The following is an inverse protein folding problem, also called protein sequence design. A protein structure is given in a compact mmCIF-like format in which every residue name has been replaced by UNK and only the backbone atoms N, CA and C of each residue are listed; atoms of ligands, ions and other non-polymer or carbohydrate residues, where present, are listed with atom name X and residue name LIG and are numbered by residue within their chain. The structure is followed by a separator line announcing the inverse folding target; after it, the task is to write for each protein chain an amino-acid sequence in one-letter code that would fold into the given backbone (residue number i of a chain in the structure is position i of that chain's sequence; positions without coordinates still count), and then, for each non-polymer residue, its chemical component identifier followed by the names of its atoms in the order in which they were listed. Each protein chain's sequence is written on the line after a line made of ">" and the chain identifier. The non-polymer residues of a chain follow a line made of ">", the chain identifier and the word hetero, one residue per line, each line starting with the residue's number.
data_IF_568473087811
#
_entry.id   IF_568473087811
#
_cell.length_a   1.000
_cell.length_b   1.000
_cell.length_c   1.000
_cell.angle_alpha   90.00
_cell.angle_beta   90.00
_cell.angle_gamma   90.00
#
_symmetry.space_group_name_H-M   'P 1'
#
loop_
_entity.id
_entity.type
_entity.pdbx_description
1 polymer ?
#
# COMPACT_ATOMS: atom_id res chain seq x y z
N UNK A 1 0.24 -6.87 22.38
CA UNK A 1 -0.66 -7.15 21.66
C UNK A 1 0.79 -8.00 20.31
N UNK A 2 -0.52 -8.51 19.66
CA UNK A 2 -0.08 -9.35 18.24
C UNK A 2 -0.28 -8.51 17.41
N UNK A 3 0.76 -8.38 16.28
CA UNK A 3 0.61 -6.72 15.16
C UNK A 3 0.58 -8.25 14.01
N UNK A 4 -0.07 -8.21 13.06
CA UNK A 4 -0.03 -9.03 12.43
C UNK A 4 -0.41 -8.73 10.65
N UNK A 5 -0.34 -9.77 9.71
CA UNK A 5 -0.53 -9.07 8.04
C UNK A 5 -1.91 -9.06 7.82
N UNK A 6 -2.48 -7.95 7.32
CA UNK A 6 -3.49 -8.14 6.54
C UNK A 6 -4.02 -8.00 4.78
N UNK A 7 -4.62 -9.71 4.93
CA UNK A 7 -4.87 -9.99 3.74
C UNK A 7 -5.90 -10.19 3.28
N UNK A 8 -6.76 -10.04 1.94
CA UNK A 8 -8.19 -9.91 1.90
C UNK A 8 -8.79 -8.99 2.51
N UNK A 9 -7.74 -7.95 2.86
CA UNK A 9 -8.69 -6.92 3.92
C UNK A 9 -9.13 -7.13 5.26
N UNK A 10 -8.52 -7.86 5.67
CA UNK A 10 -8.83 -8.57 7.19
C UNK A 10 -7.87 -8.84 7.64
N UNK A 11 -7.19 -8.77 9.10
CA UNK A 11 -6.30 -9.41 9.41
C UNK A 11 -6.19 -11.12 9.26
N UNK A 12 -5.00 -11.48 9.40
CA UNK A 12 -3.95 -12.90 9.08
C UNK A 12 -4.64 -13.54 10.34
N UNK A 13 -5.54 -15.01 10.29
CA UNK A 13 -5.63 -15.45 11.34
C UNK A 13 -4.62 -16.87 11.59
N UNK A 14 -3.61 -16.94 10.22
CA UNK A 14 -2.98 -17.91 10.76
C UNK A 14 -2.01 -17.30 11.84
N UNK A 15 -0.68 -18.80 12.09
CA UNK A 15 0.38 -18.80 13.02
C UNK A 15 1.88 -18.57 12.55
N UNK A 16 2.41 -17.44 12.17
CA UNK A 16 3.77 -17.37 12.21
C UNK A 16 4.63 -18.05 12.67
N UNK A 17 5.76 -18.58 12.47
CA UNK A 17 7.02 -19.33 12.52
C UNK A 17 7.60 -18.17 12.93
N UNK A 18 8.00 -17.14 13.09
CA UNK A 18 8.83 -16.23 13.30
C UNK A 18 8.07 -15.24 13.69
N UNK A 19 9.15 -14.59 14.75
CA UNK A 19 8.30 -13.03 15.66
C UNK A 19 9.19 -11.75 15.62
N UNK A 20 9.23 -10.81 15.76
CA UNK A 20 9.71 -10.01 16.00
C UNK A 20 9.12 -8.81 16.84
N UNK A 21 10.33 -8.06 18.16
CA UNK A 21 9.60 -7.72 18.47
C UNK A 21 9.37 -5.95 18.68
N UNK A 22 8.27 -5.47 18.98
CA UNK A 22 7.91 -4.18 18.37
C UNK A 22 8.45 -3.19 19.65
N UNK A 23 9.10 -1.79 19.73
CA UNK A 23 9.25 -1.89 21.07
C UNK A 23 8.86 -0.24 21.10
N UNK A 24 8.70 0.30 22.14
CA UNK A 24 8.68 2.31 21.84
C UNK A 24 10.34 2.70 22.72
N UNK A 25 10.78 3.64 21.08
CA UNK A 25 12.05 4.01 21.46
C UNK A 25 12.22 4.66 22.29
N UNK A 26 11.11 5.65 22.84
CA UNK A 26 11.66 6.68 24.29
C UNK A 26 11.16 5.99 25.19
N UNK A 27 11.02 4.66 25.79
CA UNK A 27 10.74 4.35 26.74
C UNK A 27 11.85 2.51 26.79
N UNK A 28 12.24 2.32 25.89
CA UNK A 28 12.87 0.89 25.77
C UNK A 28 11.83 -0.07 25.90
N UNK A 29 10.75 -0.39 26.02
CA UNK A 29 9.70 -1.29 26.28
C UNK A 29 8.89 -1.82 25.18
N UNK A 30 9.13 -3.14 25.17
CA UNK A 30 8.13 -3.84 24.16
C UNK A 30 6.56 -3.89 24.30
N UNK A 31 5.92 -3.01 23.03
CA UNK A 31 4.73 -3.19 23.17
C UNK A 31 3.90 -3.67 22.57
N UNK A 32 4.70 -4.84 21.93
CA UNK A 32 4.11 -5.25 20.60
C UNK A 32 5.22 -6.63 19.73
N UNK A 33 3.92 -7.64 19.50
CA UNK A 33 4.86 -8.68 18.72
C UNK A 33 4.27 -8.78 17.45
N UNK A 34 5.17 -8.82 16.48
CA UNK A 34 4.89 -8.70 14.89
C UNK A 34 5.04 -10.28 14.26
N UNK A 35 4.27 -10.69 13.66
CA UNK A 35 4.45 -11.63 12.91
C UNK A 35 5.17 -11.55 11.61
N UNK A 36 6.21 -12.62 11.28
CA UNK A 36 7.03 -12.24 9.99
C UNK A 36 6.76 -13.14 8.94
N UNK A 37 6.18 -12.41 8.28
CA UNK A 37 6.14 -13.78 6.89
C UNK A 37 7.10 -14.48 6.27
N UNK A 38 6.70 -15.47 5.93
CA UNK A 38 8.10 -16.83 5.01
C UNK A 38 7.76 -16.19 3.69
N UNK A 39 8.44 -16.39 3.35
CA UNK A 39 8.64 -17.09 1.40
C UNK A 39 7.54 -17.77 0.68
N UNK A 40 6.82 -18.75 1.34
CA UNK A 40 5.34 -19.41 0.96
C UNK A 40 4.02 -18.49 1.17
N UNK A 41 3.70 -17.67 2.08
CA UNK A 41 3.12 -16.92 2.83
C UNK A 41 2.52 -15.38 1.42
N UNK A 42 4.32 -15.01 1.26
CA UNK A 42 4.18 -13.67 0.58
C UNK A 42 3.83 -14.35 -1.09
N UNK A 43 4.40 -15.24 -1.07
CA UNK A 43 3.67 -16.06 -2.77
C UNK A 43 2.13 -16.31 -2.74
N UNK A 44 1.22 -16.40 -1.57
CA UNK A 44 0.24 -17.08 -1.44
C UNK A 44 -0.65 -15.43 -1.41
N UNK A 45 -0.28 -14.75 -0.73
CA UNK A 45 -0.87 -13.51 -1.00
C UNK A 45 -0.57 -12.89 -2.34
N UNK A 46 1.21 -12.61 -2.96
CA UNK A 46 0.75 -12.31 -4.01
C UNK A 46 -0.30 -12.61 -5.16
N UNK A 47 -0.11 -14.33 -4.94
CA UNK A 47 -1.27 -15.19 -5.95
C UNK A 47 -3.00 -14.81 -5.79
N UNK A 48 -3.19 -14.38 -4.47
CA UNK A 48 -4.15 -13.64 -4.00
C UNK A 48 -4.87 -12.59 -4.50
N UNK A 49 -3.73 -11.68 -4.18
CA UNK A 49 -3.98 -10.24 -4.94
C UNK A 49 -3.69 -9.97 -6.44
N UNK A 50 -3.16 -11.11 -7.41
CA UNK A 50 -3.33 -11.07 -8.83
C UNK A 50 -4.95 -11.71 -9.12
N UNK A 51 -5.23 -12.36 -8.38
CA UNK A 51 -6.73 -13.30 -8.46
C UNK A 51 -8.37 -12.35 -8.09
N UNK A 52 -7.58 -11.32 -7.53
CA UNK A 52 -8.28 -10.41 -7.07
C UNK A 52 -8.34 -9.04 -7.83
N UNK A 53 -7.47 -8.70 -8.69
CA UNK A 53 -6.96 -8.04 -9.20
C UNK A 53 -7.60 -8.01 -10.84
N UNK A 54 -7.60 -9.37 -11.21
CA UNK A 54 -8.07 -10.08 -11.80
C UNK A 54 -9.71 -9.99 -12.28
N UNK A 55 -10.31 -10.35 -11.29
CA UNK A 55 -11.81 -10.12 -10.85
C UNK A 55 -12.61 -8.83 -10.41
N UNK A 56 -11.90 -7.96 -10.12
CA UNK A 56 -12.64 -6.65 -9.66
C UNK A 56 -11.71 -5.34 -9.96
N UNK A 57 -10.67 -5.39 -10.01
CA UNK A 57 -10.06 -3.61 -10.05
C UNK A 57 -9.33 -3.58 -11.60
N UNK A 58 -9.04 -4.68 -12.16
CA UNK A 58 -8.42 -4.41 -13.75
C UNK A 58 -9.44 -4.08 -14.61
N UNK A 59 -10.88 -4.57 -14.31
CA UNK A 59 -12.07 -3.71 -15.11
C UNK A 59 -12.39 -2.81 -14.58
N UNK A 60 -11.75 -1.79 -12.99
CA UNK A 60 -13.17 -0.91 -12.36
C UNK A 60 -12.88 -0.15 -13.40
N UNK A 61 -13.70 1.18 -13.66
CA UNK A 61 -14.21 1.80 -14.73
C UNK A 61 -13.30 3.22 -13.65
N UNK A 62 -12.67 4.25 -14.29
CA UNK A 62 -12.34 5.33 -13.80
C UNK A 62 -12.70 6.26 -12.43
N UNK A 63 -14.14 6.49 -13.08
CA UNK A 63 -15.29 6.50 -11.59
C UNK A 63 -15.40 5.33 -10.50
N UNK A 64 -15.23 4.27 -11.10
CA UNK A 64 -15.27 3.93 -9.36
C UNK A 64 -13.89 3.86 -8.83
N UNK A 65 -12.74 3.93 -9.38
CA UNK A 65 -11.71 3.79 -8.71
C UNK A 65 -11.14 5.52 -8.39
N UNK A 66 -11.83 6.43 -8.39
CA UNK A 66 -11.78 7.77 -8.23
C UNK A 66 -12.87 7.97 -6.90
N UNK A 67 -14.08 7.43 -6.90
CA UNK A 67 -14.64 7.20 -5.58
C UNK A 67 -13.76 6.86 -4.30
N UNK A 68 -13.30 5.58 -4.42
CA UNK A 68 -12.62 4.89 -3.59
C UNK A 68 -11.75 5.51 -3.23
N UNK A 69 -10.58 6.24 -4.47
CA UNK A 69 -9.58 7.50 -3.92
C UNK A 69 -9.87 8.60 -2.97
N UNK A 70 -11.58 9.34 -3.48
CA UNK A 70 -11.84 10.21 -2.47
C UNK A 70 -12.48 9.98 -1.39
N UNK A 71 -13.01 8.70 -1.19
CA UNK A 71 -13.46 8.53 0.26
C UNK A 71 -12.19 8.02 1.23
N UNK A 72 -10.91 7.43 0.54
CA UNK A 72 -10.02 7.15 1.26
C UNK A 72 -9.30 8.65 1.76
N UNK A 73 -9.38 9.77 0.70
CA UNK A 73 -8.23 10.69 0.48
C UNK A 73 -9.70 11.55 2.41
N UNK A 74 -10.92 11.29 2.53
CA UNK A 74 -11.15 12.08 3.41
C UNK A 74 -10.95 11.28 4.52
N UNK A 75 -11.22 10.11 4.76
CA UNK A 75 -11.16 8.84 5.83
C UNK A 75 -9.60 9.31 6.88
N UNK A 76 -8.77 9.68 5.91
CA UNK A 76 -7.04 9.85 6.15
C UNK A 76 -6.80 11.25 6.72
N UNK A 77 -7.61 12.56 6.19
CA UNK A 77 -7.90 13.81 6.52
C UNK A 77 -8.45 13.95 8.08
N UNK A 78 -9.37 12.93 8.50
CA UNK A 78 -10.24 12.70 9.38
C UNK A 78 -9.24 12.15 10.73
N UNK A 79 -8.55 10.84 10.07
CA UNK A 79 -7.92 10.03 11.22
C UNK A 79 -6.40 9.74 11.23
N UNK A 80 -5.97 11.43 10.25
CA UNK A 80 -4.09 11.36 10.67
C UNK A 80 -4.12 11.69 11.92
N UNK A 81 -5.01 12.28 13.17
CA UNK A 81 -4.50 12.04 14.71
C UNK A 81 -3.98 10.94 14.72
N UNK A 82 -5.22 10.33 14.71
CA UNK A 82 -5.15 8.97 15.34
C UNK A 82 -3.66 8.22 14.68
N UNK A 83 -3.57 7.82 13.11
CA UNK A 83 -2.15 7.24 12.63
C UNK A 83 -1.33 8.31 13.12
N UNK A 84 -0.96 9.57 13.63
CA UNK A 84 0.89 10.29 13.69
C UNK A 84 0.51 8.96 15.56
N UNK A 85 -0.12 9.18 16.32
CA UNK A 85 -0.44 8.69 17.78
C UNK A 85 0.56 7.14 17.39
N UNK A 86 -0.10 6.29 16.45
CA UNK A 86 0.49 5.04 16.16
C UNK A 86 2.35 5.65 15.98
N UNK A 87 2.47 6.62 14.74
CA UNK A 87 3.82 6.86 14.73
C UNK A 87 4.75 6.95 15.66
N UNK A 88 4.01 7.77 16.79
CA UNK A 88 4.79 8.31 17.58
C UNK A 88 5.05 7.49 18.43
N UNK A 89 4.13 6.29 19.34
CA UNK A 89 4.43 5.34 20.07
C UNK A 89 5.46 4.14 19.46
N UNK A 90 5.72 3.64 18.28
CA UNK A 90 6.55 3.03 17.41
C UNK A 90 7.89 3.77 16.92
N UNK A 91 8.23 4.89 16.43
CA UNK A 91 8.85 5.81 15.82
C UNK A 91 9.87 6.46 17.31
N UNK A 92 8.88 7.03 17.58
CA UNK A 92 9.44 7.73 18.47
C UNK A 92 9.16 9.07 18.50
N UNK A 93 9.02 9.89 17.40
CA UNK A 93 9.08 11.00 16.86
C UNK A 93 7.73 11.96 17.88
N UNK A 94 8.11 12.81 17.82
CA UNK A 94 6.79 13.92 18.14
C UNK A 94 5.66 14.29 17.43
N UNK A 95 4.72 13.68 17.92
CA UNK A 95 3.07 13.97 17.53
C UNK A 95 2.66 14.63 16.42
N UNK A 96 3.43 16.59 16.35
CA UNK A 96 3.45 17.32 15.38
C UNK A 96 4.37 16.61 13.91
N UNK A 97 5.54 16.19 14.11
CA UNK A 97 5.74 15.64 13.03
C UNK A 97 5.45 14.76 12.14
N UNK A 98 4.73 13.80 13.36
CA UNK A 98 4.23 12.65 12.57
C UNK A 98 2.92 13.22 12.00
N UNK A 99 2.00 14.55 12.58
CA UNK A 99 1.15 14.64 12.02
C UNK A 99 1.06 15.58 10.55
N UNK A 100 2.50 16.07 10.57
CA UNK A 100 3.19 16.62 9.22
C UNK A 100 4.25 15.43 7.84
N UNK A 101 3.64 14.45 8.51
CA UNK A 101 4.65 13.31 7.95
C UNK A 101 3.20 12.53 7.18
N UNK A 102 1.75 12.24 8.08
CA UNK A 102 0.67 12.00 7.28
C UNK A 102 -0.42 12.87 6.53
N UNK A 103 -0.02 14.39 6.39
CA UNK A 103 -0.25 15.73 5.91
C UNK A 103 0.47 15.18 4.21
N UNK A 104 1.74 15.34 4.30
CA UNK A 104 2.44 15.30 3.60
C UNK A 104 2.07 13.87 2.43
N UNK A 105 1.53 12.75 3.04
CA UNK A 105 0.89 11.13 2.47
C UNK A 105 -0.50 11.51 1.74
N UNK A 106 -1.20 12.57 2.39
CA UNK A 106 -2.47 12.64 2.32
C UNK A 106 -2.37 13.89 0.75
N UNK A 107 -1.35 14.97 0.80
CA UNK A 107 -1.23 15.76 -0.52
C UNK A 107 -0.96 14.71 -1.55
N UNK A 108 -0.25 13.74 -1.90
CA UNK A 108 -0.04 12.80 -3.10
C UNK A 108 -1.46 11.89 -2.89
N UNK A 109 -2.09 11.72 -1.98
CA UNK A 109 -3.50 11.10 -1.98
C UNK A 109 -4.30 11.95 -2.50
N UNK A 110 -4.45 13.33 -2.65
CA UNK A 110 -5.08 14.35 -3.37
C UNK A 110 -4.83 14.26 -4.62
N UNK A 111 -3.29 14.35 -5.08
CA UNK A 111 -3.16 14.16 -6.78
C UNK A 111 -3.19 12.89 -6.91
N UNK A 112 -3.76 11.65 -6.52
CA UNK A 112 -3.74 10.75 -6.66
C UNK A 112 -5.97 10.56 -7.00
N UNK A 113 -6.19 11.34 -6.84
CA UNK A 113 -7.67 11.85 -7.04
C UNK A 113 -7.57 12.26 -8.33
N UNK A 114 -6.96 13.22 -9.13
CA UNK A 114 -6.96 13.37 -10.12
C UNK A 114 -6.08 12.50 -11.27
N UNK A 115 -5.78 11.57 -11.25
CA UNK A 115 -4.71 10.79 -12.02
C UNK A 115 -5.62 10.50 -12.89
N UNK A 116 -7.13 10.15 -13.13
CA UNK A 116 -7.90 9.72 -14.33
C UNK A 116 -7.73 10.58 -15.65
N UNK A 117 -7.45 11.94 -15.10
CA UNK A 117 -6.77 12.89 -16.13
C UNK A 117 -5.77 13.01 -16.74
N UNK A 118 -4.66 12.20 -16.36
CA UNK A 118 -3.47 11.68 -16.43
C UNK A 118 -3.32 10.72 -17.22
N UNK A 119 -4.48 9.54 -16.88
CA UNK A 119 -4.24 8.05 -17.63
C UNK A 119 -5.19 7.83 -18.85
N UNK A 120 -5.27 9.31 -19.73
CA UNK A 120 -5.71 9.67 -21.05
C UNK A 120 -4.30 9.01 -21.76
N UNK A 121 -5.02 8.56 -23.04
CA UNK A 121 -3.98 8.12 -24.20
C UNK A 121 -3.55 9.37 -25.22
N UNK A 122 -3.02 8.84 -26.13
CA UNK A 122 -2.70 10.25 -27.23
C UNK A 122 -3.46 9.30 -28.64
N UNK A 123 -3.77 10.40 -29.62
CA UNK A 123 -4.38 9.89 -30.89
C UNK A 123 -3.55 10.60 -32.22
N UNK A 124 -3.32 10.56 -33.06
CA UNK A 124 -2.31 10.83 -34.32
C UNK A 124 -3.22 10.25 -35.24
N UNK A 125 -3.74 11.24 -36.13
CA UNK A 125 -4.40 11.09 -37.26
C UNK A 125 -3.58 11.17 -38.79
N UNK A 126 -3.90 10.29 -39.26
CA UNK A 126 -2.68 10.06 -40.70
C UNK A 126 -1.25 9.98 -40.42
N UNK A 127 -0.79 9.26 -39.83
CA UNK A 127 0.78 8.71 -39.51
C UNK A 127 1.17 8.57 -40.36
N UNK A 128 0.37 7.98 -41.48
CA UNK A 128 0.96 7.19 -42.72
C UNK A 128 -0.53 7.42 -43.32
N UNK A 129 -0.69 7.19 -44.53
CA UNK A 129 -2.27 7.37 -45.65
C UNK A 129 -3.16 6.42 -44.93
N UNK A 130 -3.64 6.53 -44.90
CA UNK A 130 -5.28 5.86 -44.18
C UNK A 130 -4.91 5.28 -42.86
N UNK A 131 -3.87 5.49 -42.46
CA UNK A 131 -3.58 5.09 -40.42
C UNK A 131 -3.63 6.07 -39.83
N UNK A 132 -4.13 5.45 -38.70
CA UNK A 132 -4.83 6.41 -37.31
C UNK A 132 -4.19 5.51 -36.05
N UNK A 133 -3.20 6.33 -35.20
CA UNK A 133 -2.68 5.39 -34.04
C UNK A 133 -3.45 6.32 -32.60
N UNK A 134 -3.47 4.95 -32.42
CA UNK A 134 -3.91 5.78 -30.78
C UNK A 134 -2.88 5.23 -29.66
N UNK A 135 -2.91 5.14 -28.60
CA UNK A 135 -1.95 4.50 -27.37
C UNK A 135 -3.54 4.68 -25.77
N UNK A 136 -2.84 3.81 -25.53
CA UNK A 136 -4.20 3.09 -24.07
C UNK A 136 -3.31 3.00 -23.03
N UNK A 137 -3.48 3.43 -21.81
CA UNK A 137 -2.91 2.84 -20.63
C UNK A 137 -3.55 2.03 -19.96
N UNK A 138 -2.33 0.85 -19.68
CA UNK A 138 -3.24 -0.36 -18.86
C UNK A 138 -2.36 -0.59 -17.44
N UNK A 139 -3.34 -1.00 -16.27
CA UNK A 139 -2.44 -1.75 -15.28
C UNK A 139 -1.52 -2.50 -15.39
N UNK A 140 -0.82 -2.83 -14.78
CA UNK A 140 0.61 -3.65 -14.72
C UNK A 140 0.04 -4.99 -14.06
N UNK A 141 -0.44 -4.72 -12.66
CA UNK A 141 -0.91 -6.15 -12.20
C UNK A 141 -0.48 -5.85 -10.65
N UNK A 142 0.07 -7.00 -10.32
CA UNK A 142 -0.15 -6.69 -8.96
C UNK A 142 1.47 -5.70 -9.13
N UNK A 143 2.10 -5.03 -7.84
CA UNK A 143 3.05 -4.06 -7.64
C UNK A 143 3.24 -4.49 -6.11
N UNK A 144 4.53 -4.64 -5.94
CA UNK A 144 5.02 -4.12 -4.39
C UNK A 144 5.43 -3.03 -3.72
N UNK A 145 5.40 -2.44 -2.98
CA UNK A 145 6.11 -1.37 -2.03
C UNK A 145 7.16 -2.21 -0.62
N UNK A 146 8.15 -1.59 -0.88
CA UNK A 146 9.09 -1.64 0.20
C UNK A 146 9.18 -0.46 1.24
N UNK A 147 8.83 -0.16 2.64
CA UNK A 147 8.84 0.99 2.75
C UNK A 147 9.84 0.90 3.81
N UNK A 148 10.43 2.76 4.48
CA UNK A 148 11.44 2.66 5.51
C UNK A 148 10.68 2.34 6.98
N UNK A 149 11.55 2.74 7.80
CA UNK A 149 10.66 3.13 9.58
C UNK A 149 11.07 4.30 9.28
N UNK A 150 11.85 5.68 9.00
CA UNK A 150 11.73 7.17 9.04
C UNK A 150 10.60 7.50 8.64
N UNK A 151 10.21 6.93 8.12
CA UNK A 151 8.74 7.60 7.42
C UNK A 151 7.56 6.75 6.93
N UNK A 152 6.70 6.06 7.57
CA UNK A 152 5.94 4.41 7.71
C UNK A 152 4.82 4.60 7.22
N UNK A 153 4.49 6.14 7.57
CA UNK A 153 3.16 6.22 6.83
C UNK A 153 3.11 7.20 5.44
N UNK A 154 4.04 8.26 5.09
CA UNK A 154 4.40 9.22 4.44
C UNK A 154 4.32 8.50 3.14
N UNK A 155 5.67 7.36 3.17
CA UNK A 155 6.27 6.56 2.15
C UNK A 155 5.17 5.63 1.32
N UNK A 156 4.67 4.80 2.21
CA UNK A 156 3.28 4.06 1.62
C UNK A 156 2.29 5.12 1.19
N UNK A 157 1.91 6.13 1.69
CA UNK A 157 1.01 6.92 1.00
C UNK A 157 1.64 7.45 -0.49
N UNK A 158 2.66 7.62 -0.72
CA UNK A 158 3.33 7.81 -2.06
C UNK A 158 3.26 7.07 -2.96
N UNK A 159 3.07 5.84 -2.82
CA UNK A 159 2.99 4.73 -3.88
C UNK A 159 1.65 3.87 -4.04
N UNK A 160 0.78 3.99 -2.67
CA UNK A 160 -0.20 2.67 -2.82
C UNK A 160 -1.33 3.66 -3.15
N UNK A 161 -1.61 5.03 -2.87
CA UNK A 161 -2.95 5.77 -4.11
C UNK A 161 -2.60 5.52 -5.16
N UNK A 162 -1.42 6.69 -5.76
CA UNK A 162 -1.40 6.13 -6.91
C UNK A 162 -1.07 4.91 -7.96
N UNK A 163 -0.66 3.40 -7.29
CA UNK A 163 -0.50 2.08 -7.50
C UNK A 163 -2.41 1.71 -7.73
N UNK A 164 -3.02 2.51 -6.97
CA UNK A 164 -4.38 1.97 -6.73
C UNK A 164 -5.85 2.50 -7.88
N UNK A 165 -4.92 4.28 -7.69
CA UNK A 165 -5.06 4.85 -9.10
C UNK A 165 -5.40 4.36 -10.40
N UNK A 166 -4.20 3.70 -11.10
CA UNK A 166 -3.49 3.37 -11.97
C UNK A 166 -4.35 2.17 -12.48
N UNK A 167 -5.34 1.55 -11.08
CA UNK A 167 -6.07 -0.17 -11.39
C UNK A 167 -4.78 -1.14 -10.91
N UNK A 168 -3.84 -1.01 -10.29
CA UNK A 168 -2.94 -2.49 -9.89
C UNK A 168 -3.60 -2.99 -8.90
N UNK A 169 -3.11 -4.21 -8.46
CA UNK A 169 -3.32 -4.58 -6.92
C UNK A 169 -1.77 -4.37 -6.35
N UNK A 170 -1.83 -3.81 -4.53
CA UNK A 170 -0.85 -3.71 -4.24
C UNK A 170 -0.55 -4.87 -3.11
N UNK A 171 0.99 -5.53 -2.95
CA UNK A 171 1.51 -5.65 -1.84
C UNK A 171 2.35 -5.03 -1.12
N UNK A 172 2.13 -4.78 -0.05
CA UNK A 172 3.01 -3.64 0.86
C UNK A 172 3.68 -4.56 1.77
N UNK A 173 5.07 -4.64 2.19
CA UNK A 173 5.95 -4.78 2.89
C UNK A 173 6.64 -3.04 3.87
N UNK A 174 5.79 -2.88 4.74
CA UNK A 174 6.37 -2.12 6.04
C UNK A 174 7.65 -2.30 6.84
N UNK A 175 8.38 -1.28 7.08
CA UNK A 175 9.48 -1.66 8.21
C UNK A 175 8.97 -2.60 9.47
N UNK A 176 9.91 -3.52 9.90
CA UNK A 176 9.46 -4.17 11.26
C UNK A 176 9.13 -3.29 12.51
N UNK A 177 10.18 -2.39 12.53
CA UNK A 177 9.74 -1.19 13.56
C UNK A 177 8.65 -0.87 13.88
N UNK A 178 7.74 -0.45 13.18
CA UNK A 178 7.12 0.46 13.18
C UNK A 178 5.68 0.10 12.06
N UNK A 179 5.00 -1.12 12.38
CA UNK A 179 4.69 -1.69 11.76
C UNK A 179 2.70 -1.14 11.48
N UNK A 180 2.41 -0.62 12.96
CA UNK A 180 1.28 -0.34 12.94
C UNK A 180 0.35 0.55 12.05
N UNK A 181 0.88 1.90 11.74
CA UNK A 181 0.53 3.05 11.20
C UNK A 181 0.05 2.38 9.74
N UNK A 182 0.99 1.11 9.32
CA UNK A 182 0.13 1.14 7.89
C UNK A 182 -0.85 0.31 7.81
N UNK A 183 -0.68 -0.99 8.61
CA UNK A 183 -2.37 -1.68 9.71
C UNK A 183 -3.27 -0.33 9.20
N UNK A 184 -2.96 0.54 10.00
CA UNK A 184 -4.15 1.64 10.23
C UNK A 184 -4.79 1.94 8.78
N UNK A 185 -3.52 2.48 7.98
CA UNK A 185 -4.05 3.36 6.30
C UNK A 185 -4.32 2.02 5.71
N UNK A 186 -3.94 0.78 5.49
CA UNK A 186 -4.80 -0.04 5.15
C UNK A 186 -6.06 -0.55 5.32
N UNK A 187 -6.93 -0.02 6.76
CA UNK A 187 -8.01 0.04 7.67
C UNK A 187 -8.61 0.51 6.48
N UNK A 188 -8.15 1.92 6.76
CA UNK A 188 -8.74 3.13 5.35
C UNK A 188 -9.61 2.79 4.24
N UNK A 189 -8.26 2.31 3.77
CA UNK A 189 -8.94 1.81 1.77
C UNK A 189 -9.87 0.77 2.04
N UNK A 190 -10.19 -0.10 2.92
CA UNK A 190 -11.22 -1.19 3.12
C UNK A 190 -12.61 -0.33 3.71
N UNK A 191 -12.72 0.51 4.66
CA UNK A 191 -13.13 1.56 4.79
C UNK A 191 -13.91 2.48 3.34
N UNK A 192 -12.85 3.18 2.82
CA UNK A 192 -13.35 3.59 1.56
C UNK A 192 -14.02 2.82 0.59
N UNK A 193 -14.36 1.74 0.53
CA UNK A 193 -14.73 0.38 -0.09
C UNK A 193 -13.96 0.13 -1.24
N UNK A 194 -12.44 -0.40 -1.23
CA UNK A 194 -11.76 -0.60 -1.93
C UNK A 194 -12.33 -2.38 -2.03
N UNK A 195 -12.17 -2.62 -3.00
CA UNK A 195 -12.24 -4.59 -3.04
C UNK A 195 -11.29 -5.21 -1.74
N UNK A 196 -11.49 -6.03 -1.59
CA UNK A 196 -10.82 -6.87 -0.56
C UNK A 196 -9.71 -7.67 -1.22
N UNK A 197 -8.45 -7.74 -0.91
CA UNK A 197 -7.39 -8.28 -1.86
C UNK A 197 -6.49 -6.93 -2.79
N UNK A 198 -7.47 -6.02 -2.86
CA UNK A 198 -6.42 -5.05 -3.81
C UNK A 198 -5.29 -4.60 -3.29
N UNK A 199 -5.27 -4.34 -1.82
CA UNK A 199 -4.44 -4.07 -0.50
C UNK A 199 -4.38 -4.80 0.09
N UNK A 200 -2.77 -5.18 0.04
CA UNK A 200 -2.57 -6.33 1.58
C UNK A 200 -1.29 -5.74 2.03
N UNK A 201 -1.18 -6.33 3.53
CA UNK A 201 -0.15 -5.92 4.29
C UNK A 201 0.40 -7.23 4.66
N UNK A 202 1.93 -7.20 4.67
CA UNK A 202 2.99 -8.20 4.64
C UNK A 202 3.81 -7.71 5.52
N UNK A 203 4.00 -8.15 6.70
CA UNK A 203 5.11 -7.99 7.42
C UNK A 203 6.60 -8.78 7.10
N UNK A 204 7.38 -8.48 7.66
CA UNK A 204 8.88 -9.45 7.60
C UNK A 204 9.82 -8.51 7.57
N UNK A 205 11.21 -9.38 7.27
CA UNK A 205 12.50 -8.86 7.00
C UNK A 205 12.75 -9.14 5.71
N UNK A 206 14.17 -9.27 5.52
CA UNK A 206 15.12 -10.21 4.26
C UNK A 206 14.23 -10.93 3.34
N UNK A 207 13.37 -12.07 4.36
CA UNK A 207 12.81 -13.09 3.47
C UNK A 207 11.70 -12.48 2.65
N UNK A 208 10.94 -12.20 3.15
CA UNK A 208 9.83 -11.00 2.55
C UNK A 208 9.93 -10.87 1.61
N UNK A 209 11.00 -9.62 1.88
CA UNK A 209 11.93 -8.49 0.53
C UNK A 209 11.97 -9.68 -0.62
N UNK A 210 13.02 -10.22 -0.71
CA UNK A 210 13.54 -11.28 -1.35
C UNK A 210 12.57 -12.39 -1.82
N UNK A 211 11.49 -12.69 -1.01
CA UNK A 211 9.89 -13.22 -2.01
C UNK A 211 9.11 -12.22 -3.08
N UNK A 212 9.22 -11.19 -2.57
CA UNK A 212 8.75 -10.22 -3.05
C UNK A 212 9.66 -9.47 -4.90
N UNK A 213 10.52 -9.87 -4.38
CA UNK A 213 11.91 -8.80 -5.71
C UNK A 213 11.81 -10.34 -6.34
N UNK A 214 11.68 -10.93 -6.49
CA UNK A 214 11.75 -12.12 -7.51
C UNK A 214 10.53 -13.04 -7.42
N UNK A 215 9.38 -13.05 -7.17
CA UNK A 215 7.86 -13.34 -7.37
C UNK A 215 7.65 -12.43 -8.94
N UNK A 216 7.29 -13.78 -9.75
CA UNK A 216 6.79 -13.87 -11.09
C UNK A 216 5.58 -13.00 -11.45
N UNK A 217 4.89 -12.56 -10.66
CA UNK A 217 3.81 -11.95 -10.73
C UNK A 217 4.03 -10.51 -10.22
N UNK A 218 4.78 -10.44 -9.61
CA UNK A 218 5.17 -8.62 -8.95
C UNK A 218 5.35 -7.92 -10.11
N UNK A 219 5.27 -7.08 -11.00
CA UNK A 219 5.04 -6.26 -12.33
C UNK A 219 5.94 -5.18 -11.58
N UNK A 220 6.27 -4.31 -10.77
CA UNK A 220 6.79 -3.57 -10.62
C UNK A 220 7.22 -3.49 -9.14
N UNK A 221 8.20 -2.55 -8.81
CA UNK A 221 8.79 -2.51 -7.25
C UNK A 221 8.78 -0.85 -6.89
N UNK A 222 8.04 -0.37 -5.93
CA UNK A 222 8.48 0.79 -5.80
C UNK A 222 9.35 0.82 -4.07
N UNK A 223 10.38 1.17 -3.59
CA UNK A 223 11.32 0.89 -2.74
C UNK A 223 11.83 1.91 -2.71
N UNK A 224 11.81 2.22 -1.24
CA UNK A 224 12.93 3.33 -0.35
C UNK A 224 12.86 2.34 0.88
N UNK A 225 14.56 3.16 1.41
CA UNK A 225 14.60 1.87 2.05
C UNK A 225 16.49 2.66 1.96
N UNK A 226 17.27 1.93 2.98
CA UNK A 226 19.25 1.77 3.04
C UNK A 226 19.32 -0.15 2.16
#
# INVERSE_FOLDING_TARGET
>A
PRITHLIGGTPWQGSAARTSPVFNPATGEQTGVLDLASSELVGEVVTSAKAAWESSWQRASLTQRTQALFRFRELLNERKAEIAELITAEHGKVVSDAIGEVTRGLEVAEFACGIPHLLKGGFSENVSTKVDVYSIRQSLGVVAVISPFNFPAMVPLWFVPVAIACGNAVVIKPSEKDPSAVNAVAALWKEAGLPDGILNVVHGDKEAVDALLTHPDVKAISFVGS
#
